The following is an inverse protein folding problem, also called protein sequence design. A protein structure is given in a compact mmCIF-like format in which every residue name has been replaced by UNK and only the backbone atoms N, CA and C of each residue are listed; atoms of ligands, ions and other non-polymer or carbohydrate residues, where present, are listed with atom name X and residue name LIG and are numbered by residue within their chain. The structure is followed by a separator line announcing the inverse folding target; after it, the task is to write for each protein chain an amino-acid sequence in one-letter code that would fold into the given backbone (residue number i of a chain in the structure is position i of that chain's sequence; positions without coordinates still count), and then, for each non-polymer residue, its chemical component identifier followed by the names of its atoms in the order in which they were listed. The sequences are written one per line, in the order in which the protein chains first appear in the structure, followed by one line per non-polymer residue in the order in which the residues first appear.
data_IF_441354572048
#
_entry.id   IF_441354572048
#
_cell.length_a   1.000
_cell.length_b   1.000
_cell.length_c   1.000
_cell.angle_alpha   90.00
_cell.angle_beta   90.00
_cell.angle_gamma   90.00
#
_symmetry.space_group_name_H-M   'P 1'
#
loop_
_entity.id
_entity.type
_entity.pdbx_description
1 polymer ?
#
# COMPACT_ATOMS: atom_id res chain seq x y z
N UNK A 1 21.27 -3.22 6.55
CA UNK A 1 20.71 -1.95 7.65
C UNK A 1 19.82 -1.49 7.09
N UNK A 2 18.63 -1.98 7.23
CA UNK A 2 17.71 -0.76 6.37
C UNK A 2 17.37 0.57 6.98
N UNK A 3 17.53 1.37 6.21
CA UNK A 3 17.45 3.02 6.65
C UNK A 3 16.61 3.44 7.38
N UNK A 4 16.77 4.68 8.54
CA UNK A 4 15.71 5.12 9.46
C UNK A 4 14.42 5.98 8.32
N UNK A 5 13.60 5.27 8.09
CA UNK A 5 12.52 5.77 7.43
C UNK A 5 11.70 7.15 6.95
N UNK A 6 12.01 7.47 5.89
CA UNK A 6 11.90 8.61 5.58
C UNK A 6 10.74 9.42 5.41
N UNK A 7 10.44 10.20 5.37
CA UNK A 7 8.82 10.95 5.04
C UNK A 7 8.40 11.58 3.77
N UNK A 8 7.47 10.89 3.00
CA UNK A 8 7.22 10.42 1.62
C UNK A 8 5.42 11.10 1.71
N UNK A 9 5.24 12.04 0.71
CA UNK A 9 4.00 12.63 0.45
C UNK A 9 3.38 11.94 -0.02
N UNK A 10 1.75 11.26 -0.37
CA UNK A 10 0.88 10.50 -1.17
C UNK A 10 0.37 11.13 -1.69
N UNK A 11 0.70 11.36 -3.14
CA UNK A 11 0.17 12.28 -4.11
C UNK A 11 -1.57 12.48 -3.95
N UNK A 12 -1.59 13.77 -4.53
CA UNK A 12 -3.02 13.93 -4.48
C UNK A 12 -3.93 13.89 -3.12
N UNK A 13 -2.67 14.37 -1.98
CA UNK A 13 -3.50 14.40 -0.85
C UNK A 13 -2.46 15.58 0.09
N UNK A 14 -3.25 15.44 1.29
CA UNK A 14 -2.12 16.22 1.93
C UNK A 14 -1.40 15.45 3.39
N UNK A 15 -1.38 14.32 3.12
CA UNK A 15 -1.22 13.11 4.19
C UNK A 15 -0.01 12.52 3.61
N UNK A 16 1.45 12.42 4.78
CA UNK A 16 2.61 11.98 4.74
C UNK A 16 2.61 10.40 5.29
N UNK A 17 3.61 9.84 4.86
CA UNK A 17 3.89 8.34 5.55
C UNK A 17 5.31 8.00 5.42
N UNK A 18 5.82 7.73 6.41
CA UNK A 18 7.19 7.08 6.72
C UNK A 18 7.88 5.81 5.99
N UNK A 19 8.36 5.53 5.01
CA UNK A 19 8.70 4.29 4.56
C UNK A 19 10.24 4.03 3.87
N UNK A 20 10.62 2.98 4.39
CA UNK A 20 11.98 2.78 3.62
C UNK A 20 12.04 3.42 2.50
N UNK A 21 13.02 4.08 1.69
CA UNK A 21 12.91 4.79 -0.06
C UNK A 21 13.04 3.79 -0.73
N UNK A 22 13.58 2.15 -0.30
CA UNK A 22 13.42 1.28 -1.36
C UNK A 22 12.06 0.55 -1.40
N UNK A 23 11.06 0.87 -0.50
CA UNK A 23 9.47 0.63 -0.57
C UNK A 23 8.62 1.44 -1.00
N UNK A 24 9.24 2.97 -1.04
CA UNK A 24 8.16 4.08 -1.34
C UNK A 24 7.57 4.26 -2.72
N UNK A 25 8.35 3.70 -3.93
CA UNK A 25 7.34 3.79 -4.96
C UNK A 25 6.24 2.80 -5.06
N UNK A 26 6.01 1.72 -4.58
CA UNK A 26 5.09 0.36 -4.50
C UNK A 26 3.92 0.79 -3.46
N UNK A 27 4.86 1.45 -2.24
CA UNK A 27 3.67 1.34 -1.04
C UNK A 27 2.86 2.74 -1.46
N UNK A 28 3.51 3.57 -1.98
CA UNK A 28 2.59 5.42 -2.45
C UNK A 28 1.73 4.58 -3.32
N UNK A 29 1.72 3.81 -4.44
CA UNK A 29 0.96 3.55 -5.56
C UNK A 29 0.27 3.02 -5.02
N UNK A 30 0.09 1.99 -3.86
CA UNK A 30 -1.39 1.44 -3.15
C UNK A 30 -2.05 2.33 -2.41
N UNK A 31 -1.23 3.25 -1.39
CA UNK A 31 -1.68 4.22 -0.49
C UNK A 31 -2.45 5.20 -1.68
N UNK A 32 -2.44 5.39 -2.92
CA UNK A 32 -2.50 6.32 -3.99
C UNK A 32 -4.25 6.08 -4.01
N UNK A 33 -4.01 4.77 -5.25
CA UNK A 33 -5.11 3.99 -5.79
C UNK A 33 -5.98 3.65 -4.81
N UNK A 34 -6.05 3.45 -3.20
CA UNK A 34 -6.90 3.39 -1.88
C UNK A 34 -7.77 4.85 -1.86
N UNK A 35 -7.03 5.48 -1.52
CA UNK A 35 -7.10 6.78 -1.53
C UNK A 35 -8.16 7.60 -2.52
N UNK A 36 -8.23 6.79 -3.76
CA UNK A 36 -8.33 7.46 -5.45
C UNK A 36 -10.31 7.23 -4.86
N UNK A 37 -10.21 6.01 -5.07
CA UNK A 37 -11.16 4.53 -5.38
C UNK A 37 -11.74 4.25 -3.95
N UNK A 38 -11.54 3.84 -2.60
CA UNK A 38 -11.93 3.58 -1.63
C UNK A 38 -12.18 4.96 -0.42
N UNK A 39 -11.31 5.50 -0.38
CA UNK A 39 -11.39 6.84 0.55
C UNK A 39 -10.63 7.85 0.44
N UNK A 40 -11.57 8.85 -0.47
CA UNK A 40 -10.79 10.26 -0.85
C UNK A 40 -10.65 11.33 0.66
N UNK A 41 -11.57 10.94 1.95
CA UNK A 41 -11.52 11.53 2.92
C UNK A 41 -10.43 11.46 4.15
N UNK A 42 -9.54 10.47 4.02
CA UNK A 42 -8.52 10.06 4.95
C UNK A 42 -7.76 11.76 5.66
N UNK A 43 -7.93 11.15 6.95
CA UNK A 43 -7.34 12.12 7.83
C UNK A 43 -5.77 12.21 8.63
N UNK A 44 -4.82 13.02 9.10
CA UNK A 44 -3.81 12.73 9.57
C UNK A 44 -3.55 12.02 10.84
N UNK A 45 -2.81 10.38 10.54
CA UNK A 45 -2.80 9.77 11.55
C UNK A 45 -3.84 8.33 11.07
N UNK A 46 -4.59 8.24 10.05
CA UNK A 46 -5.34 7.60 9.25
C UNK A 46 -4.52 6.45 8.63
N UNK A 47 -3.36 6.57 8.30
CA UNK A 47 -1.86 6.15 7.62
C UNK A 47 -0.69 6.05 8.43
N UNK A 48 -0.21 4.94 8.44
CA UNK A 48 0.94 4.28 9.19
C UNK A 48 1.51 3.47 8.26
N UNK A 49 3.06 3.99 8.66
CA UNK A 49 3.85 3.19 7.78
C UNK A 49 5.16 3.16 8.94
N UNK A 50 6.49 3.58 8.93
CA UNK A 50 7.61 2.92 9.71
C UNK A 50 7.97 3.48 11.19
N UNK A 51 7.61 2.60 12.13
CA UNK A 51 7.95 2.79 13.20
C UNK A 51 8.89 2.45 13.90
N UNK A 52 9.12 3.15 15.04
CA UNK A 52 10.97 2.94 15.68
C UNK A 52 10.63 2.03 16.79
N UNK A 53 9.15 2.15 17.39
CA UNK A 53 8.87 1.23 19.15
C UNK A 53 8.65 -0.12 18.56
N UNK A 54 9.62 -1.31 18.83
CA UNK A 54 9.94 -2.25 18.40
C UNK A 54 8.69 -3.69 18.97
N UNK A 55 7.86 -3.22 19.85
CA UNK A 55 7.13 -4.21 20.33
C UNK A 55 6.22 -4.18 19.20
N UNK A 56 6.44 -5.57 18.37
CA UNK A 56 5.71 -6.22 17.27
C UNK A 56 4.98 -7.46 18.33
N UNK A 57 3.93 -7.24 18.31
CA UNK A 57 2.74 -7.82 18.75
C UNK A 57 2.30 -9.32 17.60
N UNK A 58 2.87 -9.45 16.28
CA UNK A 58 2.48 -10.50 15.11
C UNK A 58 3.29 -10.43 13.86
N UNK A 59 3.35 -11.36 13.17
CA UNK A 59 4.63 -11.42 13.10
C UNK A 59 5.29 -10.12 11.52
N UNK A 60 3.90 -9.88 10.63
CA UNK A 60 3.77 -8.92 9.73
C UNK A 60 4.47 -7.54 10.43
N UNK A 61 4.04 -7.12 11.74
CA UNK A 61 4.46 -5.92 12.61
C UNK A 61 6.00 -5.80 12.02
N UNK A 62 7.09 -6.38 11.90
CA UNK A 62 8.22 -6.27 11.41
C UNK A 62 8.68 -5.84 10.20
N UNK A 63 7.17 -5.18 9.49
CA UNK A 63 7.34 -5.15 7.90
C UNK A 63 7.19 -3.16 8.28
N UNK A 64 6.47 -2.94 9.59
CA UNK A 64 6.31 -1.41 9.89
C UNK A 64 8.06 -1.06 10.29
N UNK A 65 9.01 -2.01 11.23
CA UNK A 65 10.36 -1.74 11.75
C UNK A 65 11.37 -1.52 10.33
N UNK A 66 11.42 -2.44 9.06
CA UNK A 66 11.62 -1.72 8.11
C UNK A 66 11.11 -0.82 7.15
N UNK A 67 10.29 -0.22 7.33
CA UNK A 67 9.31 0.52 7.00
C UNK A 67 8.86 0.47 5.58
N UNK A 68 8.76 -1.47 5.22
CA UNK A 68 8.38 -1.76 4.15
C UNK A 68 6.94 -2.55 3.95
N UNK A 69 6.11 -2.15 4.63
CA UNK A 69 4.61 -1.94 4.73
C UNK A 69 3.51 -0.64 5.34
N UNK A 70 2.62 -0.55 5.17
CA UNK A 70 1.54 0.53 5.70
C UNK A 70 0.35 0.02 6.12
N UNK A 71 -0.21 0.74 7.37
CA UNK A 71 -1.59 0.08 7.32
C UNK A 71 -2.38 1.66 7.04
N UNK A 72 -3.98 1.49 6.81
CA UNK A 72 -4.84 2.69 6.36
C UNK A 72 -5.82 2.46 7.04
N UNK A 73 -6.13 3.31 7.47
CA UNK A 73 -7.16 3.24 9.10
C UNK A 73 -6.71 1.98 10.03
N UNK A 74 -5.90 1.97 10.79
CA UNK A 74 -5.53 0.56 11.56
C UNK A 74 -6.78 0.58 12.85
N UNK A 75 -7.39 1.77 12.96
CA UNK A 75 -7.97 2.17 14.09
C UNK A 75 -9.62 1.23 13.74
N UNK A 76 -9.82 1.26 12.58
CA UNK A 76 -11.25 1.03 11.52
C UNK A 76 -11.14 -0.36 11.62
N UNK A 77 -10.03 -1.00 10.73
CA UNK A 77 -9.55 -2.10 10.76
C UNK A 77 -8.23 -2.70 11.63
N UNK A 78 -8.67 -3.03 12.75
CA UNK A 78 -7.67 -3.59 13.81
C UNK A 78 -7.19 -5.20 13.74
N UNK A 79 -6.24 -5.53 14.22
CA UNK A 79 -6.07 -7.20 14.18
C UNK A 79 -7.31 -7.89 14.48
N UNK A 80 -7.33 -8.79 13.73
CA UNK A 80 -8.56 -9.95 14.19
C UNK A 80 -9.64 -9.72 13.51
N UNK A 81 -10.34 -8.27 12.99
CA UNK A 81 -11.32 -7.85 12.29
C UNK A 81 -11.56 -8.17 10.94
N UNK A 82 -12.48 -8.43 10.75
CA UNK A 82 -12.71 -8.97 9.47
C UNK A 82 -14.03 -8.37 8.88
N UNK A 83 -14.16 -8.81 7.41
CA UNK A 83 -15.55 -7.76 7.02
C UNK A 83 -15.84 -6.18 7.06
N UNK A 84 -14.38 -5.63 6.74
CA UNK A 84 -14.45 -4.30 6.96
C UNK A 84 -14.94 -3.35 5.80
N UNK A 85 -14.71 -4.43 4.31
CA UNK A 85 -14.60 -3.55 3.31
C UNK A 85 -16.18 -4.35 2.83
N UNK A 86 -16.72 -3.50 2.08
CA UNK A 86 -17.69 -3.54 0.63
C UNK A 86 -16.91 -4.61 -0.03
N UNK A 87 -17.77 -5.47 -0.61
CA UNK A 87 -17.44 -6.23 -1.97
C UNK A 87 -16.69 -5.38 -2.86
N UNK A 88 -17.27 -4.24 -3.23
CA UNK A 88 -16.63 -3.62 -4.53
C UNK A 88 -15.37 -2.71 -4.04
N UNK A 89 -15.10 -2.24 -2.58
CA UNK A 89 -14.26 -1.98 -2.10
C UNK A 89 -13.04 -3.46 -2.22
N UNK A 90 -13.09 -4.37 -1.60
CA UNK A 90 -12.32 -5.84 -1.85
C UNK A 90 -12.14 -5.85 -3.31
N UNK A 91 -12.35 -5.31 -4.53
CA UNK A 91 -12.56 -5.84 -5.61
C UNK A 91 -11.63 -4.65 -6.46
N UNK A 92 -11.41 -3.46 -5.71
CA UNK A 92 -10.56 -2.77 -6.35
C UNK A 92 -9.24 -2.93 -5.46
N UNK A 93 -9.33 -3.60 -3.92
CA UNK A 93 -8.02 -3.75 -3.46
C UNK A 93 -7.53 -4.93 -4.30
N UNK A 94 -8.79 -5.74 -5.28
CA UNK A 94 -7.71 -7.25 -5.92
C UNK A 94 -7.03 -6.41 -6.84
N UNK A 95 -7.20 -5.55 -7.53
CA UNK A 95 -7.28 -4.61 -8.53
C UNK A 95 -5.70 -4.40 -8.27
N UNK A 96 -5.71 -3.50 -7.19
CA UNK A 96 -4.19 -2.70 -6.85
C UNK A 96 -2.82 -3.85 -6.77
N UNK A 97 -3.70 -5.13 -5.72
CA UNK A 97 -2.85 -6.16 -5.62
C UNK A 97 -2.46 -6.61 -6.98
N UNK A 98 -3.59 -6.94 -8.07
CA UNK A 98 -3.08 -7.75 -9.26
C UNK A 98 -1.82 -6.52 -10.07
N UNK A 99 -2.10 -5.32 -9.73
CA UNK A 99 -1.55 -4.12 -10.53
C UNK A 99 0.02 -4.04 -9.58
N UNK A 100 0.33 -4.76 -8.68
CA UNK A 100 1.31 -5.10 -8.10
C UNK A 100 2.05 -6.14 -8.42
N UNK A 101 1.39 -7.34 -9.55
CA UNK A 101 1.74 -8.66 -9.68
C UNK A 101 2.97 -9.27 -8.77
N UNK A 102 1.57 -9.53 -7.60
CA UNK A 102 1.93 -10.06 -6.40
C UNK A 102 3.19 -9.59 -5.46
N UNK A 103 4.43 -8.72 -5.76
CA UNK A 103 5.10 -7.92 -4.65
C UNK A 103 4.52 -7.61 -3.47
N UNK A 104 3.14 -7.47 -3.39
CA UNK A 104 2.35 -6.60 -1.91
C UNK A 104 1.36 -7.76 -1.70
N UNK A 105 1.36 -8.29 -0.85
CA UNK A 105 0.47 -8.48 -0.01
C UNK A 105 -0.59 -7.87 1.08
N UNK A 106 -1.58 -8.37 0.83
CA UNK A 106 -2.62 -7.63 2.16
C UNK A 106 -3.11 -8.35 3.32
N UNK A 107 -3.42 -7.58 3.84
CA UNK A 107 -3.47 -8.21 5.67
C UNK A 107 -5.01 -9.31 5.49
N UNK A 108 -5.64 -8.66 4.61
CA UNK A 108 -7.33 -9.49 4.78
C UNK A 108 -6.86 -10.81 4.46
N UNK A 109 -5.85 -11.35 3.44
CA UNK A 109 -5.64 -12.78 3.32
C UNK A 109 -4.35 -13.34 4.42
N UNK A 110 -3.99 -12.63 5.43
CA UNK A 110 -3.14 -12.93 6.45
C UNK A 110 -3.94 -13.67 7.68
N UNK A 111 -3.52 -14.35 8.01
CA UNK A 111 -3.76 -14.93 9.30
C UNK A 111 -2.68 -14.44 11.00
N UNK A 112 -2.93 -13.66 12.09
CA UNK A 112 -4.17 -13.10 11.50
C UNK A 112 -4.59 -12.17 10.67
N UNK A 113 -5.99 -12.15 10.38
CA UNK A 113 -6.13 -10.81 9.79
C UNK A 113 -5.89 -9.47 9.81
N UNK A 114 -5.87 -8.24 8.98
CA UNK A 114 -5.63 -7.38 9.13
C UNK A 114 -5.54 -6.50 7.87
N UNK A 115 -7.24 -5.98 8.09
CA UNK A 115 -7.46 -5.70 6.53
C UNK A 115 -6.93 -4.15 6.29
N UNK A 116 -6.26 -3.77 7.21
CA UNK A 116 -5.72 -2.10 7.24
C UNK A 116 -3.93 -2.36 6.39
N UNK A 117 -4.17 -3.66 6.20
CA UNK A 117 -2.18 -3.64 6.25
C UNK A 117 -1.88 -4.20 4.81
N UNK A 118 -0.96 -3.45 4.07
CA UNK A 118 -0.22 -3.73 3.57
C UNK A 118 1.38 -3.78 3.63
N UNK A 119 2.21 -4.83 3.12
CA UNK A 119 3.62 -4.84 3.05
C UNK A 119 4.27 -5.56 1.24
N UNK A 120 5.71 -5.37 1.26
CA UNK A 120 6.31 -5.90 0.39
C UNK A 120 6.56 -7.09 0.77
N UNK A 121 6.23 -8.17 -0.32
CA UNK A 121 6.98 -9.69 -0.22
C UNK A 121 8.07 -9.84 -0.51
N UNK A 122 8.73 -9.39 -1.57
CA UNK A 122 9.87 -9.36 -2.52
C UNK A 122 11.16 -8.69 -1.68
N UNK A 123 12.32 -8.88 -1.95
CA UNK A 123 13.25 -7.73 -1.69
C UNK A 123 13.44 -6.72 -3.12
N UNK A 124 13.93 -5.70 -2.88
CA UNK A 124 14.37 -5.12 -3.64
C UNK A 124 15.28 -5.04 -4.71
N UNK A 125 16.25 -5.83 -4.40
CA UNK A 125 16.80 -6.41 -5.24
C UNK A 125 16.77 -7.85 -6.34
N UNK A 126 15.13 -7.93 -6.38
CA UNK A 126 14.49 -8.87 -7.18
C UNK A 126 14.10 -8.49 -8.47
N UNK A 127 14.15 -9.17 -9.36
CA UNK A 127 13.90 -8.86 -11.11
C UNK A 127 12.26 -8.36 -10.75
N UNK A 128 11.66 -9.35 -10.75
CA UNK A 128 9.99 -8.93 -9.95
C UNK A 128 9.78 -7.38 -9.74
N UNK A 129 10.49 -7.19 -8.20
CA UNK A 129 10.54 -5.63 -7.65
C UNK A 129 10.74 -5.05 -8.97
N UNK A 130 11.80 -4.96 -9.70
CA UNK A 130 12.40 -3.99 -10.37
C UNK A 130 11.41 -3.69 -11.30
N UNK A 131 11.09 -4.95 -12.12
CA UNK A 131 10.06 -4.50 -13.32
C UNK A 131 8.67 -3.83 -12.90
N UNK A 132 8.27 -4.36 -11.71
CA UNK A 132 6.91 -3.01 -10.79
C UNK A 132 7.25 -1.81 -10.70
N UNK A 133 8.46 -1.56 -10.18
CA UNK A 133 9.22 0.20 -10.06
C UNK A 133 9.58 0.61 -11.60
N UNK A 134 9.82 -0.29 -12.14
CA UNK A 134 9.75 0.57 -13.73
C UNK A 134 8.44 0.80 -14.28
N UNK A 135 7.87 -0.07 -14.70
CA UNK A 135 6.44 -0.40 -14.65
C UNK A 135 5.32 1.17 -14.24
N UNK A 136 5.44 1.15 -12.50
CA UNK A 136 4.95 2.51 -11.81
C UNK A 136 5.55 3.46 -12.49
N UNK A 137 6.63 3.59 -12.71
CA UNK A 137 7.36 5.05 -13.23
C UNK A 137 6.88 5.65 -14.42
N UNK A 138 6.93 4.68 -15.36
CA UNK A 138 6.33 4.38 -17.17
C UNK A 138 5.07 5.37 -17.24
N UNK A 139 3.92 4.67 -15.86
CA UNK A 139 2.90 5.00 -15.48
C UNK A 139 2.61 6.31 -15.19
N UNK A 140 3.58 7.16 -13.99
CA UNK A 140 3.60 8.23 -13.44
C UNK A 140 4.07 9.22 -14.82
N UNK A 141 4.78 9.23 -15.94
CA UNK A 141 5.43 9.82 -16.70
C UNK A 141 5.00 9.83 -17.93
N UNK A 142 3.62 9.15 -17.81
CA UNK A 142 2.28 8.98 -19.29
C UNK A 142 0.99 9.01 -18.95
N UNK A 143 0.89 11.27 -18.64
CA UNK A 143 -0.79 11.01 -18.61
C UNK A 143 -1.68 9.79 -19.12
N UNK A 144 -2.85 8.97 -18.76
CA UNK A 144 -3.75 7.98 -19.03
C UNK A 144 -3.22 6.67 -19.39
N UNK A 145 -2.27 6.14 -19.03
CA UNK A 145 -1.90 4.47 -18.58
C UNK A 145 -1.91 4.23 -17.40
N UNK A 146 -2.18 4.86 -16.69
CA UNK A 146 -2.98 3.70 -15.38
C UNK A 146 -3.86 2.92 -15.73
N UNK A 147 -4.27 2.15 -14.84
CA UNK A 147 -5.40 1.51 -15.06
C UNK A 147 -6.47 1.77 -14.87
N UNK A 148 -7.02 2.95 -14.38
CA UNK A 148 -8.01 3.92 -14.73
C UNK A 148 -8.60 4.39 -16.08
N UNK A 149 -7.48 4.49 -17.12
CA UNK A 149 -7.89 4.68 -18.12
C UNK A 149 -8.34 3.71 -19.33
N UNK A 150 -8.98 2.68 -19.84
CA UNK A 150 -9.62 1.88 -19.88
C UNK A 150 -10.92 1.71 -19.15
N UNK A 151 -11.99 2.00 -18.65
CA UNK A 151 -12.89 1.98 -19.19
C UNK A 151 -14.25 3.00 -19.14
N UNK A 152 -13.78 4.14 -19.28
CA UNK A 152 -14.58 5.48 -19.49
C UNK A 152 -15.95 5.57 -20.89
N UNK A 153 -15.50 5.08 -22.07
CA UNK A 153 -16.38 5.34 -23.37
C UNK A 153 -16.33 3.87 -24.50
N UNK A 154 -16.99 3.31 -24.29
CA UNK A 154 -17.48 2.85 -24.92
C UNK A 154 -18.88 2.03 -24.79
N UNK A 155 -19.59 2.80 -25.64
CA UNK A 155 -21.12 2.94 -25.57
C UNK A 155 -21.50 1.87 -26.87
#
# INVERSE_FOLDING_TARGET
MLAEGEEFRIEGSTLFVRLAPEAAPVLLYVARRFLYEISAELQPGEIAGHVTNRHVAVAYESTYLSGSGIAIRPLHYPVGATNGFFENEKTVIRDILADCDGVVAWGGDLDPVKESHFHITEPPTSGRYRTLVAKLRDWDSTPGKGAGAADAFTS
#
